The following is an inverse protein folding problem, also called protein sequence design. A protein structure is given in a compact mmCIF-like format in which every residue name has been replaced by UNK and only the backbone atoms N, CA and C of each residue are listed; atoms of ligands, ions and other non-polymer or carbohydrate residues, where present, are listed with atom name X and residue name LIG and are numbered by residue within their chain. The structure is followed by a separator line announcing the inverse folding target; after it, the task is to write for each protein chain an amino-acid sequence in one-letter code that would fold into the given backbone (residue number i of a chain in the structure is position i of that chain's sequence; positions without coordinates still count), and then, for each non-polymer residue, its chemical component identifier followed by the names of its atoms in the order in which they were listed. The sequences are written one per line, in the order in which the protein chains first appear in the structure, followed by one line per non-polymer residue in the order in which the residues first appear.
data_IF_285682244075
#
_entry.id   IF_285682244075
#
_cell.length_a   1.000
_cell.length_b   1.000
_cell.length_c   1.000
_cell.angle_alpha   90.00
_cell.angle_beta   90.00
_cell.angle_gamma   90.00
#
_symmetry.space_group_name_H-M   'P 1'
#
loop_
_entity.id
_entity.type
_entity.pdbx_description
1 polymer ?
#
# COMPACT_ATOMS: atom_id res chain seq x y z
N UNK A 1 -1.17 -0.72 -0.23
CA UNK A 1 -0.10 -0.73 0.52
C UNK A 1 -0.47 -2.03 1.47
N UNK A 2 0.70 -2.66 1.83
CA UNK A 2 0.78 -3.68 2.76
C UNK A 2 2.06 -3.60 3.82
N UNK A 3 1.34 -4.68 5.10
CA UNK A 3 2.42 -4.61 5.63
C UNK A 3 3.80 -5.59 5.26
N UNK A 4 4.88 -5.48 5.98
CA UNK A 4 6.03 -6.54 5.65
C UNK A 4 5.44 -8.14 5.56
N UNK A 5 4.62 -8.79 6.12
CA UNK A 5 4.03 -10.11 5.91
C UNK A 5 3.06 -10.26 4.59
N UNK A 6 2.61 -9.06 3.71
CA UNK A 6 1.88 -8.90 2.52
C UNK A 6 0.50 -8.56 2.96
N UNK A 7 0.05 -8.44 4.33
CA UNK A 7 -1.23 -8.05 4.56
C UNK A 7 -2.11 -6.68 4.18
N UNK A 8 -2.97 -6.14 3.43
CA UNK A 8 -3.62 -5.00 3.05
C UNK A 8 -4.05 -4.33 4.02
N UNK A 9 -3.13 -2.93 4.11
CA UNK A 9 -3.29 -2.56 5.34
C UNK A 9 -3.91 -0.93 4.48
N UNK A 10 -3.86 -0.77 3.52
CA UNK A 10 -4.74 0.33 2.61
C UNK A 10 -4.89 0.38 1.42
N UNK A 11 -5.63 0.81 0.51
CA UNK A 11 -6.12 0.64 -0.79
C UNK A 11 -6.64 2.20 -1.25
N UNK A 12 -6.02 2.62 -2.66
CA UNK A 12 -7.02 3.29 -3.07
C UNK A 12 -7.01 2.98 -4.74
N UNK A 13 -8.48 3.13 -5.27
CA UNK A 13 -8.60 2.55 -6.62
C UNK A 13 -8.62 4.10 -7.43
N UNK A 14 -8.34 4.35 -8.22
CA UNK A 14 -7.93 5.40 -9.14
C UNK A 14 -8.12 5.11 -10.67
N UNK A 15 -8.80 5.65 -11.69
CA UNK A 15 -8.58 5.63 -12.68
C UNK A 15 -7.31 5.63 -13.45
N UNK A 16 -7.65 4.22 -14.60
CA UNK A 16 -6.30 3.87 -15.16
C UNK A 16 -5.07 5.35 -15.71
N UNK A 17 -6.09 6.34 -16.58
CA UNK A 17 -5.09 7.36 -16.86
C UNK A 17 -4.63 8.12 -15.61
N UNK A 18 -5.17 7.90 -14.25
CA UNK A 18 -4.41 8.73 -13.02
C UNK A 18 -2.77 8.31 -12.87
N UNK A 19 -1.88 9.17 -12.58
CA UNK A 19 -0.46 8.65 -12.28
C UNK A 19 -0.54 8.31 -10.71
N UNK A 20 -0.50 7.26 -10.72
CA UNK A 20 0.33 6.42 -9.15
C UNK A 20 0.72 7.09 -8.32
N UNK A 21 1.75 8.02 -8.82
CA UNK A 21 2.45 8.89 -7.80
C UNK A 21 1.76 10.19 -7.08
N UNK A 22 0.38 10.30 -7.93
CA UNK A 22 -0.20 11.12 -7.03
C UNK A 22 -1.05 10.87 -5.79
N UNK A 23 -1.13 9.16 -5.49
CA UNK A 23 -1.83 8.40 -4.41
C UNK A 23 -0.68 7.82 -3.48
N UNK A 24 0.39 7.97 -3.21
CA UNK A 24 1.41 7.51 -2.56
C UNK A 24 1.45 8.22 -0.85
N UNK A 25 1.34 9.55 -1.31
CA UNK A 25 0.76 10.30 -0.03
C UNK A 25 0.03 10.04 0.80
N UNK A 26 -1.13 10.35 -0.03
CA UNK A 26 -2.89 10.02 0.78
C UNK A 26 -2.60 8.49 0.71
N UNK A 27 -2.15 7.50 0.19
CA UNK A 27 -2.13 6.02 0.82
C UNK A 27 -1.66 5.88 2.30
N UNK A 28 -0.37 6.69 2.40
CA UNK A 28 0.72 6.70 3.53
C UNK A 28 0.14 7.22 4.83
N UNK A 29 -0.13 8.33 4.39
CA UNK A 29 -1.09 9.75 5.51
C UNK A 29 -2.26 9.33 6.21
N UNK A 30 -3.42 8.81 4.69
CA UNK A 30 -4.56 8.98 5.56
C UNK A 30 -4.88 7.88 5.52
N UNK A 31 -4.77 6.75 5.23
CA UNK A 31 -5.10 5.20 4.80
C UNK A 31 -4.54 4.38 6.18
N UNK A 32 -3.66 4.58 5.96
CA UNK A 32 -3.15 3.59 7.43
C UNK A 32 -3.59 3.57 8.33
N UNK A 33 -4.05 2.46 8.90
CA UNK A 33 -5.25 2.36 10.12
C UNK A 33 -4.48 2.67 11.57
N UNK A 34 -4.96 3.31 12.58
CA UNK A 34 -4.44 3.44 13.87
C UNK A 34 -4.17 2.17 14.51
N UNK A 35 -2.48 1.82 14.62
CA UNK A 35 -2.36 0.33 14.95
C UNK A 35 -1.61 0.56 16.37
N UNK A 36 -2.65 -0.34 17.56
CA UNK A 36 -2.55 0.02 18.36
C UNK A 36 -1.94 -1.62 19.25
N UNK A 37 -2.16 -1.84 20.00
CA UNK A 37 -2.20 -3.10 20.61
C UNK A 37 -0.58 -3.54 21.77
N UNK A 38 0.45 -2.33 21.91
CA UNK A 38 1.12 -2.16 22.35
C UNK A 38 0.94 -1.01 23.32
N UNK A 39 1.64 -0.87 24.50
CA UNK A 39 1.37 0.27 25.79
C UNK A 39 2.40 1.39 24.99
N UNK A 40 1.37 2.64 24.78
CA UNK A 40 1.76 4.24 24.06
C UNK A 40 0.76 4.14 23.27
N UNK A 41 0.98 5.47 22.65
CA UNK A 41 0.09 6.25 21.41
C UNK A 41 0.07 4.83 20.42
N UNK A 42 -1.14 4.75 19.60
CA UNK A 42 -1.35 4.08 18.47
C UNK A 42 -0.61 4.73 17.54
N UNK A 43 0.33 3.71 16.31
CA UNK A 43 1.11 3.77 15.63
C UNK A 43 -0.03 4.84 14.39
N UNK A 44 0.08 5.87 13.55
CA UNK A 44 -0.38 6.38 12.69
C UNK A 44 0.42 6.82 11.55
N UNK A 45 1.95 6.07 11.55
CA UNK A 45 2.84 6.46 10.63
C UNK A 45 3.57 5.29 10.35
N UNK A 46 3.66 4.91 8.94
CA UNK A 46 4.78 3.31 8.83
C UNK A 46 6.58 4.91 9.42
N UNK A 47 7.46 3.83 9.60
CA UNK A 47 9.05 3.94 9.91
C UNK A 47 9.24 4.22 8.79
N UNK A 48 9.23 3.09 7.72
CA UNK A 48 9.32 3.04 6.55
C UNK A 48 8.53 2.66 5.60
N UNK A 49 8.78 3.38 4.19
CA UNK A 49 7.41 3.21 3.09
C UNK A 49 8.92 2.46 2.09
N UNK A 50 8.38 1.37 1.36
CA UNK A 50 8.95 0.60 0.53
C UNK A 50 7.96 0.89 -1.05
N UNK A 51 8.45 1.33 -2.21
CA UNK A 51 7.55 1.43 -3.44
C UNK A 51 8.61 0.91 -4.48
N UNK A 52 7.87 1.12 -5.56
CA UNK A 52 8.71 0.94 -7.04
C UNK A 52 9.09 2.33 -7.22
N UNK A 53 9.76 2.06 -8.43
CA UNK A 53 10.81 3.16 -9.35
C UNK A 53 9.79 4.48 -9.49
N UNK A 54 8.28 3.86 -9.90
CA UNK A 54 7.13 4.50 -10.48
C UNK A 54 6.81 5.43 -9.73
N UNK A 55 7.02 5.43 -8.44
CA UNK A 55 7.15 6.58 -7.46
C UNK A 55 7.90 7.39 -7.12
N UNK A 56 9.06 7.61 -7.49
CA UNK A 56 10.11 8.43 -7.14
C UNK A 56 9.65 9.97 -7.80
N UNK A 57 9.44 10.61 -7.03
CA UNK A 57 10.06 12.03 -6.99
C UNK A 57 10.59 13.02 -6.04
N UNK A 58 10.85 14.08 -6.05
CA UNK A 58 12.03 14.70 -5.08
C UNK A 58 10.68 15.35 -4.32
N UNK A 59 9.20 15.70 -4.48
CA UNK A 59 8.21 16.15 -3.86
C UNK A 59 7.98 14.62 -2.58
N UNK A 60 7.85 13.91 -3.08
CA UNK A 60 7.31 12.61 -2.56
C UNK A 60 8.58 12.38 -1.26
N UNK A 61 9.75 12.20 -1.81
CA UNK A 61 10.89 12.12 -0.86
C UNK A 61 11.03 12.82 0.35
N UNK A 62 10.80 14.33 -0.15
CA UNK A 62 11.20 15.45 0.66
C UNK A 62 9.90 15.56 1.79
N UNK A 63 8.47 15.18 1.14
CA UNK A 63 7.31 14.86 2.19
C UNK A 63 7.35 13.67 3.02
N UNK A 64 8.14 12.86 2.89
CA UNK A 64 8.19 11.73 3.33
C UNK A 64 9.52 11.81 4.57
N UNK A 65 10.50 12.36 4.10
CA UNK A 65 11.50 13.01 4.92
C UNK A 65 10.77 13.66 6.08
N UNK A 66 10.29 14.99 5.80
CA UNK A 66 9.59 16.02 6.56
C UNK A 66 8.22 15.43 7.74
N UNK A 67 7.95 13.63 7.12
CA UNK A 67 7.31 12.98 7.98
C UNK A 67 7.89 12.40 9.05
N UNK A 68 8.88 12.10 8.89
CA UNK A 68 10.20 11.31 9.23
C UNK A 68 10.26 10.00 9.13
N UNK A 69 9.67 10.05 7.90
CA UNK A 69 9.19 8.56 7.48
C UNK A 69 10.40 8.10 6.15
N UNK A 70 11.20 6.94 6.63
CA UNK A 70 12.67 6.33 5.53
C UNK A 70 11.53 5.85 4.01
N UNK A 71 12.11 6.31 3.30
CA UNK A 71 11.77 6.11 1.96
C UNK A 71 13.00 5.23 1.21
N UNK A 72 12.19 3.53 0.69
CA UNK A 72 13.14 2.85 0.34
C UNK A 72 12.39 2.73 -1.11
N UNK A 73 12.98 3.84 -2.10
CA UNK A 73 12.47 3.59 -3.32
C UNK A 73 13.68 4.25 -4.62
N UNK A 74 13.66 3.27 -5.50
CA UNK A 74 14.79 3.20 -6.65
C UNK A 74 14.63 4.60 -6.87
N UNK A 75 15.93 5.14 -7.10
CA UNK A 75 16.47 6.25 -7.43
C UNK A 75 16.28 5.83 -9.52
N UNK A 76 16.18 7.06 -10.56
CA UNK A 76 16.59 6.52 -11.72
C UNK A 76 18.37 7.15 -11.77
N UNK A 77 18.96 6.00 -12.72
CA UNK A 77 20.66 6.78 -12.53
C UNK A 77 21.55 5.76 -11.42
N UNK A 78 20.97 5.61 -10.73
CA UNK A 78 21.13 4.79 -8.78
C UNK A 78 21.24 3.08 -8.59
N UNK A 79 22.00 2.67 -8.59
CA UNK A 79 22.55 1.47 -8.51
C UNK A 79 21.60 0.78 -7.48
N UNK A 80 20.65 -0.36 -7.85
CA UNK A 80 19.26 -0.65 -7.50
C UNK A 80 20.29 -2.09 -5.98
N UNK A 81 20.23 -1.91 -5.31
CA UNK A 81 20.55 -2.59 -4.01
C UNK A 81 20.40 -4.16 -4.56
N UNK A 82 21.26 -5.06 -4.22
CA UNK A 82 20.66 -6.39 -4.72
C UNK A 82 19.67 -6.94 -3.34
N UNK A 83 19.09 -8.10 -3.87
CA UNK A 83 17.62 -8.39 -3.30
C UNK A 83 16.36 -7.17 -3.58
N UNK A 84 16.07 -6.37 -3.97
CA UNK A 84 15.10 -5.76 -4.20
C UNK A 84 14.32 -6.60 -4.53
N UNK A 85 14.30 -6.88 -5.23
CA UNK A 85 13.42 -8.42 -6.37
C UNK A 85 12.61 -9.09 -4.58
N UNK A 86 13.52 -9.54 -3.89
CA UNK A 86 12.44 -10.70 -3.09
C UNK A 86 12.17 -9.95 -1.54
N UNK A 87 11.88 -8.60 -1.72
CA UNK A 87 11.73 -7.61 -0.77
C UNK A 87 10.05 -6.87 -1.25
N UNK A 88 9.80 -7.34 -2.74
CA UNK A 88 8.32 -6.61 -3.59
C UNK A 88 7.44 -7.93 -3.40
N UNK A 89 7.78 -9.05 -3.25
CA UNK A 89 6.75 -10.34 -2.79
C UNK A 89 5.65 -9.75 -1.49
N UNK A 90 5.55 -8.89 -0.61
CA UNK A 90 4.36 -8.64 -0.19
C UNK A 90 3.24 -8.30 -1.09
N UNK A 91 4.02 -6.81 -1.23
CA UNK A 91 2.43 -6.63 -2.82
C UNK A 91 1.92 -7.42 -3.73
N UNK A 92 2.80 -8.14 -3.99
CA UNK A 92 2.73 -9.15 -5.40
C UNK A 92 1.59 -10.08 -4.84
N UNK A 93 1.67 -10.79 -3.54
CA UNK A 93 0.82 -11.67 -2.56
C UNK A 93 -0.41 -11.07 -2.61
N UNK A 94 -0.28 -9.70 -1.85
CA UNK A 94 -2.04 -8.91 -1.63
C UNK A 94 -2.62 -8.82 -2.66
N UNK A 95 -2.23 -8.39 -3.85
CA UNK A 95 -2.68 -8.08 -5.20
C UNK A 95 -3.29 -9.75 -5.52
N UNK A 96 -2.31 -10.87 -5.60
CA UNK A 96 -2.67 -11.65 -5.56
C UNK A 96 -3.53 -12.41 -4.76
N UNK A 97 -4.13 -12.24 -3.71
CA UNK A 97 -4.82 -12.50 -3.01
C UNK A 97 -6.25 -11.85 -3.23
N UNK A 98 -5.70 -10.43 -3.28
CA UNK A 98 -7.23 -9.58 -3.93
C UNK A 98 -8.13 -10.13 -5.32
N UNK A 99 -7.19 -10.76 -6.09
CA UNK A 99 -7.77 -10.96 -7.21
C UNK A 99 -8.48 -12.24 -7.37
N UNK A 100 -8.43 -13.25 -5.73
CA UNK A 100 -9.17 -14.46 -5.88
C UNK A 100 -11.14 -14.06 -5.48
N UNK A 101 -11.07 -12.54 -5.05
CA UNK A 101 -12.38 -12.36 -4.97
C UNK A 101 -13.02 -11.84 -6.10
N UNK A 102 -13.94 -12.63 -6.15
CA UNK A 102 -14.20 -12.41 -8.02
C UNK A 102 -15.43 -11.04 -8.27
N UNK A 103 -15.45 -10.02 -7.58
CA UNK A 103 -15.73 -8.72 -7.71
C UNK A 103 -14.71 -7.82 -7.54
N UNK A 104 -13.84 -8.54 -7.07
CA UNK A 104 -12.31 -7.42 -7.37
C UNK A 104 -11.68 -7.86 -8.29
N UNK A 105 -11.03 -9.07 -8.57
CA UNK A 105 -10.99 -9.69 -9.92
C UNK A 105 -11.04 -9.54 -11.06
N UNK A 106 -12.65 -9.12 -11.27
CA UNK A 106 -13.40 -8.72 -12.12
C UNK A 106 -14.34 -7.34 -11.84
N UNK A 107 -14.10 -6.35 -12.27
CA UNK A 107 -14.68 -5.46 -11.86
C UNK A 107 -16.04 -5.22 -13.36
N UNK A 108 -17.23 -5.29 -12.24
CA UNK A 108 -18.51 -5.20 -12.97
C UNK A 108 -18.93 -3.83 -12.69
N UNK A 109 -18.47 -3.08 -11.64
CA UNK A 109 -19.30 -2.20 -10.96
C UNK A 109 -19.27 -0.94 -11.72
N UNK A 110 -20.15 -0.09 -12.27
CA UNK A 110 -20.33 1.20 -12.83
C UNK A 110 -19.90 2.41 -12.18
N UNK A 111 -19.69 2.30 -10.88
CA UNK A 111 -19.31 3.02 -9.87
C UNK A 111 -18.00 2.78 -9.47
N UNK A 112 -17.08 4.26 -9.30
CA UNK A 112 -15.54 3.94 -8.14
C UNK A 112 -15.94 3.36 -6.86
N UNK A 113 -16.82 4.49 -5.97
CA UNK A 113 -17.31 3.95 -4.81
C UNK A 113 -17.42 2.43 -4.51
N UNK A 114 -18.39 1.98 -5.27
CA UNK A 114 -18.77 0.66 -4.95
C UNK A 114 -17.76 -0.66 -5.03
N UNK A 115 -16.72 -0.14 -6.25
CA UNK A 115 -15.56 -0.94 -6.58
C UNK A 115 -14.85 -0.93 -5.43
N UNK A 116 -14.36 0.40 -5.27
CA UNK A 116 -13.19 0.67 -3.80
C UNK A 116 -13.76 -0.04 -2.67
N UNK A 117 -15.42 0.11 -2.27
CA UNK A 117 -15.91 -0.80 -1.20
C UNK A 117 -15.71 -2.23 -1.11
N UNK A 118 -16.03 -3.01 -2.51
CA UNK A 118 -15.65 -4.41 -2.54
C UNK A 118 -13.75 -4.43 -2.03
N UNK A 119 -12.99 -3.48 -2.44
CA UNK A 119 -11.72 -3.63 -2.84
C UNK A 119 -11.74 -3.56 -0.93
N UNK A 120 -11.94 -2.52 -0.53
CA UNK A 120 -11.76 -2.60 0.80
C UNK A 120 -11.92 -3.63 1.69
N UNK A 121 -13.31 -4.39 1.37
CA UNK A 121 -14.08 -5.32 2.26
C UNK A 121 -12.82 -6.82 1.95
N UNK A 122 -12.56 -6.55 0.50
CA UNK A 122 -11.51 -7.93 0.69
C UNK A 122 -9.96 -7.66 1.47
N UNK A 123 -9.75 -6.61 1.53
CA UNK A 123 -8.64 -5.94 2.21
C UNK A 123 -8.92 -6.54 4.00
N UNK A 124 -10.07 -6.13 4.54
CA UNK A 124 -10.55 -6.61 5.66
C UNK A 124 -10.94 -7.93 6.08
N UNK A 125 -10.91 -8.83 5.36
CA UNK A 125 -11.48 -10.23 5.29
C UNK A 125 -10.00 -10.64 4.96
N UNK A 126 -8.99 -10.35 4.45
CA UNK A 126 -7.53 -10.57 4.05
C UNK A 126 -7.00 -10.47 5.21
N UNK A 127 -7.10 -9.10 5.98
CA UNK A 127 -6.44 -8.97 6.83
C UNK A 127 -7.35 -9.85 8.61
N UNK A 128 -8.46 -10.14 8.55
CA UNK A 128 -9.19 -10.84 9.61
C UNK A 128 -8.54 -12.08 9.77
N UNK A 129 -8.22 -12.63 8.51
CA UNK A 129 -7.88 -14.64 8.51
C UNK A 129 -6.39 -14.09 8.66
N UNK A 130 -5.42 -13.30 8.15
CA UNK A 130 -4.37 -12.95 8.74
C UNK A 130 -4.11 -13.12 10.68
N UNK A 131 -5.20 -13.20 11.14
CA UNK A 131 -4.62 -13.31 12.77
C UNK A 131 -5.35 -14.05 13.13
N UNK A 132 -5.61 -15.39 12.65
CA UNK A 132 -5.57 -16.63 12.77
C UNK A 132 -6.89 -17.30 13.44
N UNK A 133 -8.02 -16.59 12.81
CA UNK A 133 -9.45 -17.04 13.39
C UNK A 133 -9.71 -17.62 12.28
#
# INVERSE_FOLDING_TARGET
MTDSRGTPVGVIVSAANEHDLRFILPLVLLKLPRIGGLPGRPRERPDRVRADQGYTSQDVLNLLAACRIEAEIPQRGHHTPPGLGKRRWPVERAISWLKQYRRVGTRRDRTLINYQSYVTLACAIIAFKQLGF
#
